data_IF_104519944379
#
_entry.id   IF_104519944379
#
_cell.length_a   1.000
_cell.length_b   1.000
_cell.length_c   1.000
_cell.angle_alpha   90.00
_cell.angle_beta   90.00
_cell.angle_gamma   90.00
#
_symmetry.space_group_name_H-M   'P 1'
#
loop_
_entity.id
_entity.type
_entity.pdbx_description
1 polymer ?
#
# COMPACT_ATOMS: atom_id res chain seq x y z
N UNK A 1 8.19 0.05 -21.60
CA UNK A 1 8.52 0.93 -19.97
C UNK A 1 9.61 -0.39 -19.35
N UNK A 2 10.03 0.60 -18.78
CA UNK A 2 11.05 0.02 -17.04
C UNK A 2 10.27 -0.12 -16.11
N UNK A 3 10.11 -0.59 -15.56
CA UNK A 3 9.51 0.47 -13.81
C UNK A 3 10.80 -0.59 -12.60
N UNK A 4 11.14 0.08 -12.13
CA UNK A 4 11.91 -0.32 -10.95
C UNK A 4 11.86 -1.41 -9.79
N UNK A 5 10.40 -1.64 -9.41
CA UNK A 5 9.66 -2.19 -9.19
C UNK A 5 8.12 -2.48 -9.39
N UNK A 6 7.28 -3.69 -9.18
CA UNK A 6 6.10 -3.74 -9.16
C UNK A 6 5.52 -4.22 -8.19
N UNK A 7 3.63 -3.51 -7.57
CA UNK A 7 3.75 -3.70 -6.13
C UNK A 7 2.10 -4.28 -6.64
N UNK A 8 2.25 -5.35 -6.70
CA UNK A 8 0.53 -6.03 -6.76
C UNK A 8 -0.49 -6.17 -5.60
N UNK A 9 -1.02 -5.72 -5.30
CA UNK A 9 -2.44 -5.06 -4.71
C UNK A 9 -1.63 -4.10 -3.87
N UNK A 10 -2.98 -3.00 -3.97
CA UNK A 10 -2.62 -1.70 -3.10
C UNK A 10 -3.38 -1.38 -2.32
N UNK A 11 -3.28 -2.30 -1.40
CA UNK A 11 -3.96 -2.43 -0.44
C UNK A 11 -2.85 -2.07 1.06
N UNK A 12 -3.19 -1.59 2.38
CA UNK A 12 -2.89 -0.93 3.32
C UNK A 12 -0.98 -1.16 3.36
N UNK A 13 -0.45 -2.07 3.19
CA UNK A 13 0.99 -2.44 2.83
C UNK A 13 1.68 -2.15 1.72
N UNK A 14 0.75 -2.10 0.28
CA UNK A 14 0.88 -2.37 -1.09
C UNK A 14 0.93 -0.83 -1.42
N UNK A 15 0.05 -0.20 -0.80
CA UNK A 15 0.39 1.17 -1.08
C UNK A 15 1.16 1.98 -0.68
N UNK A 16 1.68 1.09 1.15
CA UNK A 16 2.47 2.42 1.55
C UNK A 16 4.09 1.87 1.26
N UNK A 17 4.05 0.72 0.35
CA UNK A 17 5.77 0.38 -0.44
C UNK A 17 5.56 1.18 -1.45
N UNK A 18 4.75 1.41 -2.52
CA UNK A 18 4.20 2.41 -3.71
C UNK A 18 5.18 3.91 -3.63
N UNK A 19 3.94 4.02 -2.31
CA UNK A 19 4.52 5.36 -1.72
C UNK A 19 5.93 5.37 -1.22
N UNK A 20 6.55 5.25 -0.41
CA UNK A 20 7.89 4.90 -0.05
C UNK A 20 8.86 4.40 -0.79
N UNK A 21 8.78 3.80 -2.16
CA UNK A 21 9.85 3.41 -2.76
C UNK A 21 9.83 4.72 -3.97
N UNK A 22 8.14 5.30 -4.22
CA UNK A 22 8.50 6.24 -5.03
C UNK A 22 9.07 7.37 -4.78
N UNK A 23 8.94 7.83 -3.53
CA UNK A 23 9.43 9.19 -2.64
C UNK A 23 10.95 8.60 -2.65
N UNK A 24 11.51 7.27 -2.60
CA UNK A 24 13.17 7.22 -2.69
C UNK A 24 13.16 7.39 -4.58
N UNK A 25 12.67 7.99 -5.66
CA UNK A 25 13.22 7.82 -6.95
C UNK A 25 12.52 6.91 -7.56
N UNK A 26 12.60 5.59 -7.63
CA UNK A 26 12.10 4.38 -7.87
C UNK A 26 10.58 4.45 -8.80
N UNK A 27 10.92 4.19 -9.77
CA UNK A 27 9.89 3.79 -11.04
C UNK A 27 8.72 2.86 -10.53
N UNK A 28 7.73 2.83 -10.05
CA UNK A 28 6.65 2.30 -9.27
C UNK A 28 5.76 1.98 -9.63
N UNK A 29 5.15 0.43 -10.46
CA UNK A 29 3.96 0.34 -10.93
C UNK A 29 2.87 -0.23 -9.74
N UNK A 30 2.10 0.07 -9.99
CA UNK A 30 0.95 -0.08 -8.72
C UNK A 30 0.04 -1.19 -9.40
N UNK A 31 -0.25 -2.21 -8.90
CA UNK A 31 -1.63 -2.72 -9.19
C UNK A 31 -2.69 -2.89 -8.82
N UNK A 32 -4.27 -2.99 -9.01
CA UNK A 32 -5.25 -3.25 -7.46
C UNK A 32 -6.26 -3.70 -8.54
N UNK A 33 -6.84 -5.11 -7.98
CA UNK A 33 -7.79 -5.50 -8.71
C UNK A 33 -9.15 -4.61 -8.54
N UNK A 34 -9.38 -3.86 -7.54
CA UNK A 34 -10.51 -3.64 -6.95
C UNK A 34 -10.81 -2.04 -6.83
N UNK A 35 -9.87 -1.32 -7.26
CA UNK A 35 -9.66 0.03 -7.05
C UNK A 35 -9.32 0.38 -5.55
N UNK A 36 -8.95 1.58 -5.18
CA UNK A 36 -8.42 2.24 -3.52
C UNK A 36 -9.55 2.08 -2.48
N UNK A 37 -9.27 1.65 -1.57
CA UNK A 37 -10.05 1.55 -0.57
C UNK A 37 -11.52 0.95 -0.27
N UNK A 38 -11.14 -0.37 -1.11
CA UNK A 38 -12.48 -0.96 -1.43
C UNK A 38 -12.81 -2.02 -0.08
N UNK A 39 -14.28 -2.41 -0.06
CA UNK A 39 -14.68 -3.71 1.41
C UNK A 39 -14.00 -5.10 1.18
N UNK A 40 -13.36 -5.36 0.18
CA UNK A 40 -12.78 -6.73 -0.19
C UNK A 40 -11.65 -7.30 -0.15
N UNK A 41 -11.04 -6.63 1.00
CA UNK A 41 -9.54 -6.54 2.00
C UNK A 41 -9.29 -6.23 2.52
N UNK A 42 -8.58 -6.51 3.24
CA UNK A 42 -7.92 -6.38 5.22
C UNK A 42 -8.03 -5.33 5.54
N UNK A 43 -8.12 -3.83 4.71
CA UNK A 43 -7.61 -2.60 5.08
C UNK A 43 -9.08 -1.91 5.14
N UNK A 44 -10.26 -2.42 4.81
CA UNK A 44 -12.05 -1.89 4.98
C UNK A 44 -12.24 -1.77 6.22
N UNK A 45 -13.22 -0.72 6.32
CA UNK A 45 -13.99 -0.42 7.78
C UNK A 45 -13.27 1.27 7.95
N UNK A 46 -13.54 1.79 9.06
CA UNK A 46 -12.62 3.22 9.62
C UNK A 46 -12.10 3.24 10.31
N UNK A 47 -11.37 2.33 11.35
CA UNK A 47 -10.40 2.75 12.35
C UNK A 47 -9.55 1.59 12.30
N UNK A 48 -8.04 1.54 12.69
CA UNK A 48 -7.51 0.62 13.33
C UNK A 48 -6.78 1.24 14.11
N UNK A 49 -6.40 0.15 15.79
CA UNK A 49 -5.71 0.25 16.14
C UNK A 49 -4.51 -0.03 16.67
N UNK A 50 -3.39 1.21 16.82
CA UNK A 50 -2.10 0.69 16.99
C UNK A 50 -1.74 0.69 18.51
N UNK A 51 -1.17 0.41 18.89
CA UNK A 51 -0.62 0.22 20.42
C UNK A 51 1.02 -0.33 20.59
N UNK A 52 1.75 0.74 21.57
CA UNK A 52 3.06 0.34 21.99
C UNK A 52 3.02 0.07 23.49
N UNK A 53 3.61 -0.89 24.14
CA UNK A 53 3.38 -0.96 25.45
C UNK A 53 4.66 -0.78 26.14
N UNK A 54 4.62 0.11 27.25
CA UNK A 54 5.50 0.34 28.02
C UNK A 54 7.11 1.25 27.03
N UNK A 55 6.95 2.27 27.44
CA UNK A 55 8.56 3.46 27.35
C UNK A 55 9.58 3.27 28.34
#
# INVERSE_FOLDING_TARGET
MRYDAIVLGLGGMGSAVAAHAAARGMRVLGLERFGPAHARGASHGRTRIIRQAYF
#
